data_IF_495473001180
#
_entry.id   IF_495473001180
#
_cell.length_a   1.000
_cell.length_b   1.000
_cell.length_c   1.000
_cell.angle_alpha   90.00
_cell.angle_beta   90.00
_cell.angle_gamma   90.00
#
_symmetry.space_group_name_H-M   'P 1'
#
loop_
_entity.id
_entity.type
_entity.pdbx_description
1 polymer ?
#
# COMPACT_ATOMS: atom_id res chain seq x y z
N UNK A 1 -36.29 6.38 22.01
CA UNK A 1 -35.64 5.68 20.92
C UNK A 1 -34.45 4.90 21.40
N UNK A 2 -34.52 3.55 21.07
CA UNK A 2 -34.02 2.70 22.11
C UNK A 2 -32.16 3.03 21.85
N UNK A 3 -31.79 1.68 22.42
CA UNK A 3 -30.17 1.68 22.83
C UNK A 3 -29.78 0.91 22.01
N UNK A 4 -30.45 0.03 20.93
CA UNK A 4 -30.15 -0.72 19.64
C UNK A 4 -29.91 0.14 18.37
N UNK A 5 -30.18 1.77 18.41
CA UNK A 5 -30.58 2.65 17.67
C UNK A 5 -28.87 3.39 17.49
N UNK A 6 -28.66 3.62 18.86
CA UNK A 6 -27.21 4.15 18.75
C UNK A 6 -26.01 3.33 18.83
N UNK A 7 -26.35 2.12 18.97
CA UNK A 7 -25.05 1.14 18.70
C UNK A 7 -24.81 0.85 17.25
N UNK A 8 -25.90 0.69 16.06
CA UNK A 8 -25.65 0.76 15.21
C UNK A 8 -25.14 1.69 13.87
N UNK A 9 -25.20 2.85 14.63
CA UNK A 9 -24.85 3.82 13.68
C UNK A 9 -23.10 3.90 13.91
N UNK A 10 -22.30 3.86 15.32
CA UNK A 10 -21.20 3.86 15.31
C UNK A 10 -20.59 2.40 15.05
N UNK A 11 -20.77 1.63 14.66
CA UNK A 11 -20.31 0.51 13.86
C UNK A 11 -20.42 0.64 12.81
N UNK A 12 -21.56 1.21 12.23
CA UNK A 12 -21.11 1.77 10.65
C UNK A 12 -20.51 2.50 10.47
N UNK A 13 -20.23 3.91 11.32
CA UNK A 13 -19.26 4.76 11.18
C UNK A 13 -17.45 4.54 11.45
N UNK A 14 -17.08 3.28 12.40
CA UNK A 14 -16.05 2.67 12.33
C UNK A 14 -15.77 2.05 11.31
N UNK A 15 -16.87 1.12 10.78
CA UNK A 15 -16.49 0.72 9.55
C UNK A 15 -15.94 1.25 8.18
N UNK A 16 -16.83 2.60 7.78
CA UNK A 16 -16.11 3.51 7.33
C UNK A 16 -15.09 4.07 7.15
N UNK A 17 -15.08 4.46 8.31
CA UNK A 17 -13.52 4.76 9.27
C UNK A 17 -12.25 4.08 7.83
N UNK A 18 -12.45 2.83 9.00
CA UNK A 18 -11.37 1.64 8.36
C UNK A 18 -11.71 1.23 6.99
N UNK A 19 -12.10 1.53 5.67
CA UNK A 19 -12.34 1.59 4.66
C UNK A 19 -11.88 2.53 4.07
N UNK A 20 -11.84 3.34 4.34
CA UNK A 20 -11.15 4.88 3.93
C UNK A 20 -10.03 5.20 4.09
N UNK A 21 -9.82 4.15 5.58
CA UNK A 21 -8.18 4.36 5.64
C UNK A 21 -7.12 3.34 4.95
N UNK A 22 -7.96 2.56 4.43
CA UNK A 22 -7.82 1.62 3.62
C UNK A 22 -7.18 1.85 2.15
N UNK A 23 -8.36 2.50 1.76
CA UNK A 23 -8.07 3.50 0.16
C UNK A 23 -6.94 4.21 0.10
N UNK A 24 -7.12 5.35 1.14
CA UNK A 24 -6.20 6.27 1.43
C UNK A 24 -4.79 5.68 1.16
N UNK A 25 -4.79 5.08 2.40
CA UNK A 25 -2.93 4.00 2.59
C UNK A 25 -2.69 3.52 1.25
N UNK A 26 -3.43 2.80 0.74
CA UNK A 26 -2.93 2.49 -0.42
C UNK A 26 -3.04 2.51 -1.32
N UNK A 27 -3.61 3.95 -1.62
CA UNK A 27 -3.32 5.10 -2.95
C UNK A 27 -1.71 5.50 -2.79
N UNK A 28 -2.09 5.64 -1.62
CA UNK A 28 -0.86 6.76 -1.48
C UNK A 28 0.53 5.64 -1.65
N UNK A 29 0.11 5.03 -1.16
CA UNK A 29 1.47 3.73 -1.33
C UNK A 29 1.84 2.86 -2.75
N UNK A 30 0.88 3.17 -3.38
CA UNK A 30 1.14 3.05 -4.79
C UNK A 30 1.44 4.28 -5.65
N UNK A 31 1.13 5.78 -5.04
CA UNK A 31 2.33 6.76 -5.61
C UNK A 31 3.34 6.73 -5.26
N UNK A 32 3.94 6.81 -4.59
CA UNK A 32 5.05 6.72 -3.77
C UNK A 32 5.82 5.74 -4.45
N UNK A 33 5.77 4.24 -4.50
CA UNK A 33 6.00 2.86 -5.78
C UNK A 33 6.63 3.80 -7.48
N UNK A 34 5.53 4.16 -7.29
CA UNK A 34 5.34 4.76 -9.12
C UNK A 34 6.43 5.69 -8.88
N UNK A 35 6.28 6.86 -7.83
CA UNK A 35 7.68 7.83 -7.91
C UNK A 35 8.84 7.32 -7.80
N UNK A 36 9.17 6.01 -7.08
CA UNK A 36 10.08 5.30 -6.80
C UNK A 36 10.50 5.03 -8.04
N UNK A 37 10.12 4.16 -8.98
CA UNK A 37 10.55 3.59 -9.94
C UNK A 37 11.46 4.61 -11.49
N UNK A 38 10.27 5.85 -11.09
CA UNK A 38 10.51 7.16 -11.52
C UNK A 38 12.17 7.88 -11.29
N UNK A 39 12.29 7.93 -10.06
CA UNK A 39 13.42 8.38 -9.29
C UNK A 39 14.16 7.24 -9.89
N UNK A 40 14.09 6.05 -9.95
CA UNK A 40 15.68 5.12 -10.31
C UNK A 40 15.46 5.04 -12.04
N UNK A 41 14.49 5.53 -12.68
CA UNK A 41 14.96 5.86 -13.92
C UNK A 41 15.62 7.28 -14.23
N UNK A 42 15.46 8.22 -13.35
CA UNK A 42 16.46 9.51 -13.42
C UNK A 42 18.39 8.86 -12.80
N UNK A 43 18.20 7.82 -12.63
CA UNK A 43 19.88 7.62 -11.73
C UNK A 43 19.52 8.20 -10.45
N UNK A 44 18.38 8.63 -9.57
CA UNK A 44 18.28 9.21 -8.34
C UNK A 44 17.85 7.91 -7.42
N UNK A 45 19.02 6.90 -7.21
CA UNK A 45 18.20 5.43 -6.32
C UNK A 45 18.37 6.04 -5.03
N UNK A 46 19.03 7.10 -4.27
CA UNK A 46 18.93 7.49 -2.88
C UNK A 46 16.78 8.19 -2.37
N UNK A 47 16.54 8.61 -3.78
CA UNK A 47 15.21 9.36 -3.65
C UNK A 47 14.21 7.96 -3.85
N UNK A 48 14.64 7.46 -5.02
CA UNK A 48 14.12 5.80 -5.07
C UNK A 48 13.81 4.72 -3.70
N UNK A 49 15.15 4.81 -3.14
CA UNK A 49 15.30 4.05 -1.84
C UNK A 49 13.96 5.00 -0.93
N UNK A 50 14.33 6.00 -0.86
CA UNK A 50 13.49 6.97 0.11
C UNK A 50 11.77 6.79 -0.12
N UNK A 51 11.51 6.38 -1.28
CA UNK A 51 9.96 6.37 -1.56
C UNK A 51 9.12 4.86 -1.67
N UNK A 52 10.31 3.99 -2.13
CA UNK A 52 10.22 2.92 -1.76
C UNK A 52 9.65 2.46 -0.53
N UNK A 53 10.02 3.20 0.50
CA UNK A 53 10.10 2.59 2.53
C UNK A 53 8.79 3.52 3.03
N UNK A 54 8.32 5.02 1.79
CA UNK A 54 7.34 5.43 1.83
C UNK A 54 6.18 4.54 2.06
N UNK A 55 6.44 4.07 0.63
CA UNK A 55 5.30 2.80 -0.03
C UNK A 55 5.02 2.00 1.31
N UNK A 56 6.11 1.45 1.69
CA UNK A 56 6.34 0.15 3.11
C UNK A 56 5.75 0.72 4.40
N UNK A 57 6.03 2.05 4.56
CA UNK A 57 4.78 2.52 5.72
C UNK A 57 3.56 2.78 5.54
N UNK A 58 3.02 3.41 4.14
CA UNK A 58 1.83 3.06 4.18
C UNK A 58 0.96 2.10 4.01
N UNK A 59 1.77 1.32 3.59
CA UNK A 59 1.17 -0.53 2.91
C UNK A 59 1.34 -1.19 5.03
N UNK A 60 1.27 -0.80 5.61
CA UNK A 60 2.59 -1.39 7.15
C UNK A 60 0.98 -0.68 7.71
N UNK A 61 0.26 0.59 7.81
CA UNK A 61 -0.77 0.83 8.06
C UNK A 61 -1.96 0.09 7.66
N UNK A 62 -2.24 -0.05 5.95
CA UNK A 62 -3.36 -0.35 5.38
C UNK A 62 -3.35 -1.82 5.69
N UNK A 63 -2.58 -2.32 6.15
CA UNK A 63 -2.04 -3.90 6.18
C UNK A 63 -2.87 -4.40 7.89
N UNK A 64 -2.55 -3.58 8.92
CA UNK A 64 -2.39 -3.59 10.38
C UNK A 64 -4.58 -3.48 10.02
N UNK A 65 -4.94 -2.72 9.39
CA UNK A 65 -6.09 -2.64 9.50
C UNK A 65 -6.87 -3.93 8.84
N UNK A 66 -6.33 -4.30 7.59
CA UNK A 66 -7.19 -5.55 6.73
C UNK A 66 -7.07 -6.90 8.19
N UNK A 67 -5.73 -6.97 8.57
CA UNK A 67 -5.61 -7.59 9.73
C UNK A 67 -6.68 -8.05 10.69
N UNK A 68 -6.67 -6.60 11.43
CA UNK A 68 -7.84 -6.62 12.10
C UNK A 68 -8.98 -6.76 11.73
N UNK A 69 -9.51 -6.56 10.43
CA UNK A 69 -10.65 -7.20 9.91
C UNK A 69 -10.77 -8.66 10.06
N UNK A 70 -9.99 -9.48 8.94
CA UNK A 70 -9.30 -10.51 8.82
C UNK A 70 -9.86 -11.31 10.06
N UNK A 71 -8.93 -10.81 11.34
CA UNK A 71 -9.01 -11.51 12.98
C UNK A 71 -10.84 -10.96 13.20
N UNK A 72 -11.34 -10.21 13.26
CA UNK A 72 -12.83 -10.22 13.60
C UNK A 72 -13.48 -10.61 13.37
N UNK A 73 -14.01 -11.19 11.85
CA UNK A 73 -14.21 -11.88 10.88
C UNK A 73 -14.13 -13.69 11.40
N UNK A 74 -12.18 -14.39 11.71
CA UNK A 74 -12.44 -15.18 12.04
C UNK A 74 -12.90 -15.53 13.29
N UNK A 75 -13.26 -14.38 14.11
CA UNK A 75 -13.74 -14.72 15.41
C UNK A 75 -15.46 -14.56 15.74
N UNK A 76 -15.73 -14.18 14.37
CA UNK A 76 -17.77 -14.41 14.14
C UNK A 76 -18.11 -12.99 13.69
N UNK A 77 -17.71 -12.11 14.26
CA UNK A 77 -18.00 -10.87 14.60
C UNK A 77 -17.65 -10.29 12.56
N UNK A 78 -19.06 -11.03 12.31
CA UNK A 78 -19.44 -10.43 10.29
C UNK A 78 -19.31 -9.24 9.90
N UNK A 79 -18.45 -8.60 9.57
CA UNK A 79 -18.53 -6.89 8.67
C UNK A 79 -19.54 -7.30 7.24
N UNK A 80 -20.68 -6.58 6.68
CA UNK A 80 -21.17 -6.47 5.66
C UNK A 80 -20.57 -5.84 4.72
N UNK A 81 -20.45 -7.11 3.82
CA UNK A 81 -19.73 -6.62 2.59
C UNK A 81 -20.39 -5.80 1.39
N UNK A 82 -19.90 -4.33 1.50
CA UNK A 82 -20.30 -3.90 0.86
C UNK A 82 -19.23 -3.34 -0.48
N UNK A 83 -19.52 -3.06 -1.68
CA UNK A 83 -19.13 -2.66 -2.54
C UNK A 83 -17.97 -1.44 -1.94
N UNK A 84 -17.87 -0.56 -1.39
CA UNK A 84 -16.32 0.23 -0.98
C UNK A 84 -15.55 -0.88 -0.34
N UNK A 85 -16.15 -1.80 0.71
CA UNK A 85 -15.23 -2.71 0.86
C UNK A 85 -14.27 -3.66 0.50
N UNK A 86 -14.89 -3.64 -0.55
CA UNK A 86 -14.36 -4.57 -1.65
C UNK A 86 -13.14 -3.81 -2.30
N UNK A 87 -13.94 -2.68 -2.93
CA UNK A 87 -13.17 -2.13 -3.32
C UNK A 87 -11.84 -1.39 -2.44
N UNK A 88 -12.08 -1.37 -1.70
CA UNK A 88 -10.56 -0.47 -0.26
C UNK A 88 -9.40 -2.33 -0.44
N UNK A 89 -10.33 -2.89 -0.21
CA UNK A 89 -9.36 -4.16 -0.13
C UNK A 89 -8.17 -4.07 -1.88
N UNK A 90 -8.98 -4.02 -2.95
CA UNK A 90 -8.60 -4.11 -4.09
C UNK A 90 -7.41 -3.03 -4.18
N UNK A 91 -7.69 -1.77 -3.41
CA UNK A 91 -6.76 -0.48 -3.13
C UNK A 91 -5.63 -1.37 -2.70
N UNK A 92 -5.52 -2.36 -1.75
CA UNK A 92 -4.34 -2.52 -0.79
C UNK A 92 -3.69 -3.45 -1.67
N UNK A 93 -4.57 -4.82 -2.11
CA UNK A 93 -4.14 -5.59 -2.63
C UNK A 93 -3.23 -5.30 -3.99
N UNK A 94 -3.51 -4.45 -4.94
CA UNK A 94 -3.07 -3.71 -5.41
C UNK A 94 -1.96 -3.20 -5.54
N UNK A 95 -1.72 -2.20 -4.57
CA UNK A 95 -0.85 -1.48 -4.04
C UNK A 95 0.23 -2.42 -3.57
N UNK A 96 0.17 -3.44 -2.71
CA UNK A 96 1.39 -4.59 -2.19
C UNK A 96 1.99 -4.91 -3.52
N UNK A 97 1.01 -5.85 -4.53
CA UNK A 97 1.61 -6.55 -5.72
C UNK A 97 2.65 -5.19 -6.37
N UNK A 98 2.12 -3.93 -6.40
CA UNK A 98 3.16 -2.40 -7.31
C UNK A 98 4.22 -2.23 -6.68
N UNK A 99 4.02 -2.30 -5.11
CA UNK A 99 5.34 -2.26 -4.61
C UNK A 99 6.36 -2.92 -5.06
N UNK A 100 6.16 -4.27 -4.67
CA UNK A 100 6.55 -5.67 -4.99
C UNK A 100 7.72 -5.56 -6.68
N UNK A 101 6.85 -4.90 -7.14
CA UNK A 101 7.24 -5.04 -8.75
C UNK A 101 8.00 -3.43 -8.40
N UNK A 102 7.67 -2.53 -8.04
CA UNK A 102 8.81 -0.76 -8.24
C UNK A 102 9.68 -1.57 -7.50
N UNK A 103 10.31 -2.40 -6.30
CA UNK A 103 11.61 -2.73 -5.79
C UNK A 103 12.27 -3.78 -6.82
N UNK A 104 11.87 -4.53 -7.73
CA UNK A 104 12.82 -5.60 -8.63
C UNK A 104 12.72 -4.15 -9.59
N UNK A 105 12.18 -2.96 -10.35
CA UNK A 105 12.22 -2.77 -11.12
C UNK A 105 13.26 -1.24 -10.83
N UNK A 106 13.37 -0.94 -9.51
CA UNK A 106 14.53 -0.05 -9.33
C UNK A 106 15.88 -0.60 -8.90
N UNK A 107 15.89 -2.28 -8.67
CA UNK A 107 16.68 -3.09 -8.38
C UNK A 107 17.31 -3.27 -9.68
N UNK A 108 16.66 -3.48 -11.30
CA UNK A 108 17.10 -3.38 -12.18
C UNK A 108 17.63 -2.23 -12.56
N UNK A 109 17.42 -0.79 -12.54
CA UNK A 109 17.72 0.09 -12.79
C UNK A 109 19.24 0.37 -12.31
N UNK A 110 19.06 0.05 -10.97
CA UNK A 110 21.01 0.28 -10.27
C UNK A 110 21.76 -0.83 -10.90
N UNK A 111 21.36 -1.95 -11.23
CA UNK A 111 21.97 -2.70 -12.05
C UNK A 111 22.79 -2.54 -13.30
N UNK A 112 21.59 -1.77 -13.71
CA UNK A 112 22.32 -1.36 -15.18
C UNK A 112 23.03 -0.30 -15.65
N UNK A 113 22.70 0.64 -14.03
CA UNK A 113 23.77 1.76 -13.60
C UNK A 113 25.13 1.09 -13.59
N UNK A 114 25.11 0.26 -12.74
CA UNK A 114 26.44 -0.52 -12.40
C UNK A 114 27.11 -1.22 -13.48
N UNK A 115 26.41 -1.39 -14.46
CA UNK A 115 27.29 -2.15 -15.95
C UNK A 115 27.77 -1.30 -16.29
N UNK A 116 26.64 -0.15 -17.10
CA UNK A 116 27.79 1.00 -17.69
C UNK A 116 28.88 1.47 -17.31
N UNK A 117 28.87 1.60 -15.78
CA UNK A 117 30.56 2.29 -15.51
C UNK A 117 31.00 1.34 -15.60
N UNK A 118 31.34 0.48 -15.66
CA UNK A 118 32.03 -1.24 -16.08
C UNK A 118 32.55 -0.75 -17.13
N UNK A 119 31.41 -0.39 -18.16
CA UNK A 119 32.54 -0.18 -19.53
C UNK A 119 33.34 1.08 -19.31
N UNK A 120 33.27 1.99 -18.66
CA UNK A 120 34.16 3.51 -18.80
C UNK A 120 34.76 3.21 -18.05
N UNK A 121 35.70 1.63 -17.18
CA UNK A 121 37.02 1.68 -16.82
C UNK A 121 37.90 0.66 -17.25
N UNK A 122 37.45 0.11 -18.45
CA UNK A 122 37.87 -1.14 -19.11
C UNK A 122 38.23 -0.44 -20.82
N UNK A 123 38.53 1.31 -20.75
CA UNK A 123 38.90 1.53 -21.63
C UNK A 123 39.88 3.00 -20.96
#
# INVERSE_FOLDING_TARGET
MSEKAKTNTNENEDNLETVMALIVNGGNAKSSAFEAISAAKEGNFQKADSKLKEADDFLAKAHNSQSGMLTNEAQGKHVPVTLLMVHSQDHLMNAITFRDLAGEIVALYKRLADSNVTEYKNH
#
